data_IF_206392696170
#
_entry.id   IF_206392696170
#
_cell.length_a   1.000
_cell.length_b   1.000
_cell.length_c   1.000
_cell.angle_alpha   90.00
_cell.angle_beta   90.00
_cell.angle_gamma   90.00
#
_symmetry.space_group_name_H-M   'P 1'
#
loop_
_entity.id
_entity.type
_entity.pdbx_description
1 polymer ?
#
# COMPACT_ATOMS: atom_id res chain seq x y z
N UNK A 1 28.32 6.93 24.07
CA UNK A 1 27.03 7.99 23.24
C UNK A 1 26.14 8.65 24.70
N UNK A 2 26.24 9.53 24.74
CA UNK A 2 25.10 10.65 25.86
C UNK A 2 23.97 11.00 25.23
N UNK A 3 22.82 9.94 25.59
CA UNK A 3 21.37 10.33 25.25
C UNK A 3 21.18 11.94 25.20
N UNK A 4 21.20 13.14 24.87
CA UNK A 4 20.79 14.04 25.05
C UNK A 4 19.13 14.32 25.22
N UNK A 5 18.66 14.21 26.15
CA UNK A 5 16.84 14.45 26.15
C UNK A 5 16.70 15.85 26.50
N UNK A 6 16.16 16.18 24.77
CA UNK A 6 15.71 17.28 24.68
C UNK A 6 14.24 17.40 25.39
N UNK A 7 13.68 18.25 25.66
CA UNK A 7 12.41 18.50 26.30
C UNK A 7 11.51 19.54 25.82
N UNK A 8 10.15 19.47 24.90
CA UNK A 8 9.69 19.82 23.81
C UNK A 8 8.31 19.96 23.99
N UNK A 9 7.43 20.98 23.52
CA UNK A 9 5.98 21.46 24.14
C UNK A 9 5.14 20.57 23.48
N UNK A 10 3.81 20.36 24.02
CA UNK A 10 3.03 19.24 23.08
C UNK A 10 3.01 19.27 21.86
N UNK A 11 2.76 20.73 21.68
CA UNK A 11 2.52 21.39 20.26
C UNK A 11 3.95 20.73 19.26
N UNK A 12 5.01 20.55 19.53
CA UNK A 12 6.07 20.50 18.87
C UNK A 12 6.48 18.85 18.50
N UNK A 13 5.66 18.23 20.12
CA UNK A 13 5.88 16.76 20.01
C UNK A 13 4.65 16.33 18.71
N UNK A 14 3.34 16.96 18.82
CA UNK A 14 2.75 16.60 17.85
C UNK A 14 3.14 16.54 16.16
N UNK A 15 3.92 17.99 15.92
CA UNK A 15 4.48 18.45 14.39
C UNK A 15 6.08 17.06 14.54
N UNK A 16 6.13 17.22 15.09
CA UNK A 16 7.51 15.72 14.67
C UNK A 16 6.79 14.65 15.16
N UNK A 17 5.61 14.17 15.50
CA UNK A 17 5.34 13.05 15.19
C UNK A 17 4.47 12.84 14.07
N UNK A 18 3.93 13.73 13.42
CA UNK A 18 3.34 14.22 11.96
C UNK A 18 4.58 14.33 10.77
N UNK A 19 5.55 14.61 11.34
CA UNK A 19 6.59 14.53 10.30
C UNK A 19 6.86 13.51 10.48
N UNK A 20 7.45 12.91 11.48
CA UNK A 20 7.59 11.11 11.49
C UNK A 20 6.68 10.04 10.54
N UNK A 21 5.45 10.59 11.05
CA UNK A 21 4.54 9.67 10.21
C UNK A 21 4.68 10.07 8.71
N UNK A 22 4.43 11.17 8.29
CA UNK A 22 5.27 11.30 6.73
C UNK A 22 6.05 10.99 6.05
N UNK A 23 7.08 10.13 7.08
CA UNK A 23 8.93 9.92 6.92
C UNK A 23 8.67 8.20 6.65
N UNK A 24 7.29 7.66 7.61
CA UNK A 24 7.04 6.36 7.45
C UNK A 24 6.29 5.93 6.56
N UNK A 25 5.28 6.54 5.98
CA UNK A 25 5.03 6.72 4.60
C UNK A 25 6.00 6.88 3.15
N UNK A 26 7.03 6.09 3.40
CA UNK A 26 8.34 5.48 2.26
C UNK A 26 7.08 5.50 1.29
N UNK A 27 6.87 6.74 0.20
CA UNK A 27 5.73 6.31 -0.67
C UNK A 27 6.56 5.87 -2.00
N UNK A 28 6.00 4.57 -1.91
CA UNK A 28 6.50 3.15 -3.00
C UNK A 28 6.10 3.44 -3.99
N UNK A 29 6.93 3.98 -5.43
CA UNK A 29 6.24 4.65 -6.47
C UNK A 29 5.37 3.13 -7.24
N UNK A 30 4.46 3.99 -8.18
CA UNK A 30 3.96 2.87 -8.94
C UNK A 30 4.90 2.32 -9.68
N UNK A 31 5.78 2.86 -9.72
CA UNK A 31 7.42 1.74 -10.82
C UNK A 31 7.94 0.67 -10.04
N UNK A 32 7.85 1.34 -8.36
CA UNK A 32 8.18 0.38 -7.00
C UNK A 32 7.45 -1.08 -6.91
N UNK A 33 5.97 -0.74 -7.00
CA UNK A 33 5.02 -1.65 -6.52
C UNK A 33 5.11 -2.64 -7.87
N UNK A 34 5.07 -1.89 -8.91
CA UNK A 34 5.18 -2.88 -10.33
C UNK A 34 5.81 -3.72 -10.30
N UNK A 35 7.59 -3.77 -9.53
CA UNK A 35 8.68 -4.25 -9.75
C UNK A 35 8.67 -5.29 -8.75
N UNK A 36 7.99 -4.79 -7.29
CA UNK A 36 7.57 -5.50 -6.55
C UNK A 36 7.06 -7.20 -6.83
N UNK A 37 5.95 -6.29 -7.49
CA UNK A 37 4.75 -7.69 -8.22
C UNK A 37 5.15 -8.50 -9.28
N UNK A 38 6.49 -7.85 -10.45
CA UNK A 38 6.93 -8.84 -10.78
C UNK A 38 7.88 -9.79 -10.38
N UNK A 39 8.66 -9.38 -9.32
CA UNK A 39 10.13 -10.01 -9.04
C UNK A 39 9.09 -11.19 -7.62
N UNK A 40 7.82 -10.97 -7.23
CA UNK A 40 7.49 -11.76 -6.53
C UNK A 40 6.65 -13.13 -6.72
N UNK A 41 7.89 -14.33 -6.49
CA UNK A 41 7.80 -15.43 -7.20
C UNK A 41 5.95 -16.33 -6.26
N UNK A 42 5.77 -15.95 -5.57
CA UNK A 42 4.04 -16.13 -4.96
C UNK A 42 3.08 -15.37 -5.78
N UNK A 43 3.45 -14.38 -6.42
CA UNK A 43 1.83 -13.75 -6.85
C UNK A 43 1.66 -14.40 -8.00
N UNK A 44 0.73 -14.94 -8.46
CA UNK A 44 -0.25 -15.14 -9.69
C UNK A 44 0.19 -14.11 -10.51
N UNK A 45 0.98 -14.24 -11.87
CA UNK A 45 0.85 -13.50 -13.12
C UNK A 45 -0.37 -14.29 -13.69
N UNK A 46 -1.64 -13.65 -13.73
CA UNK A 46 -2.79 -14.21 -14.87
C UNK A 46 -2.35 -13.78 -15.96
N UNK A 47 -2.43 -14.65 -16.82
CA UNK A 47 -2.44 -14.16 -18.35
C UNK A 47 -4.10 -13.52 -18.99
N UNK A 48 -3.42 -13.01 -19.92
CA UNK A 48 -4.65 -12.07 -20.52
C UNK A 48 -6.04 -12.45 -20.70
N UNK A 49 -5.95 -14.00 -21.19
CA UNK A 49 -7.20 -14.87 -21.03
C UNK A 49 -7.72 -15.03 -19.54
N UNK A 50 -6.77 -15.39 -18.51
CA UNK A 50 -7.39 -16.17 -16.89
C UNK A 50 -7.87 -14.64 -16.33
N UNK A 51 -7.44 -13.46 -16.66
CA UNK A 51 -7.66 -11.89 -16.28
C UNK A 51 -9.21 -11.94 -17.00
N UNK A 52 -9.53 -12.51 -18.05
CA UNK A 52 -10.64 -11.96 -18.62
C UNK A 52 -11.64 -12.70 -18.03
N UNK A 53 -11.66 -14.10 -17.56
CA UNK A 53 -12.54 -14.81 -17.14
C UNK A 53 -12.84 -14.36 -15.49
N UNK A 54 -11.73 -13.64 -15.04
CA UNK A 54 -11.55 -13.16 -13.52
C UNK A 54 -12.75 -12.13 -13.85
N UNK A 55 -12.59 -11.42 -14.53
CA UNK A 55 -13.45 -10.19 -14.74
C UNK A 55 -14.63 -10.37 -14.89
N UNK A 56 -14.79 -11.01 -15.50
CA UNK A 56 -15.94 -11.53 -16.31
C UNK A 56 -16.72 -12.56 -15.09
N UNK A 57 -16.08 -13.01 -14.42
CA UNK A 57 -16.78 -13.62 -12.95
C UNK A 57 -17.18 -12.66 -11.77
N UNK A 58 -16.43 -11.68 -11.65
CA UNK A 58 -16.85 -10.55 -10.92
C UNK A 58 -18.09 -9.88 -11.40
N UNK A 59 -18.09 -9.72 -12.75
CA UNK A 59 -19.32 -9.37 -13.16
C UNK A 59 -20.67 -9.90 -12.70
N UNK A 60 -20.25 -11.04 -13.02
CA UNK A 60 -21.58 -12.12 -13.07
C UNK A 60 -22.21 -12.37 -11.96
N UNK A 61 -21.46 -11.81 -10.43
CA UNK A 61 -21.30 -11.67 -9.02
C UNK A 61 -22.29 -10.56 -8.18
N UNK A 62 -21.77 -9.65 -9.20
CA UNK A 62 -22.76 -8.29 -8.85
C UNK A 62 -24.42 -8.12 -9.65
N UNK A 63 -23.91 -8.98 -10.34
CA UNK A 63 -25.86 -9.09 -10.57
C UNK A 63 -26.58 -10.08 -10.16
N UNK A 64 -25.91 -11.16 -9.61
CA UNK A 64 -27.01 -12.20 -8.80
C UNK A 64 -27.08 -11.29 -7.32
N UNK A 65 -26.20 -10.55 -6.89
CA UNK A 65 -26.18 -9.32 -5.33
C UNK A 65 -27.17 -8.79 -5.27
N UNK A 66 -28.22 -8.43 -6.29
CA UNK A 66 -28.94 -7.19 -6.79
C UNK A 66 -30.07 -8.23 -7.27
N UNK A 67 -30.35 -9.19 -6.85
CA UNK A 67 -31.84 -10.23 -7.26
C UNK A 67 -32.83 -10.21 -6.08
#
# INVERSE_FOLDING_TARGET
MTESTRRVSLEQARKLKSLSDSRKFREVSEEEIARMIEEDPDLYHLTDQELAEFELAGMTTDERDRS
#
